data_IF_706221625312
#
_entry.id   IF_706221625312
#
_cell.length_a   1.000
_cell.length_b   1.000
_cell.length_c   1.000
_cell.angle_alpha   90.00
_cell.angle_beta   90.00
_cell.angle_gamma   90.00
#
_symmetry.space_group_name_H-M   'P 1'
#
loop_
_entity.id
_entity.type
_entity.pdbx_description
1 polymer ?
#
# COMPACT_ATOMS: atom_id res chain seq x y z
N UNK A 1 6.24 -2.68 37.51
CA UNK A 1 5.58 -2.53 36.39
C UNK A 1 5.84 -1.57 35.50
N UNK A 2 7.12 -1.62 34.69
CA UNK A 2 7.23 -0.03 33.33
C UNK A 2 5.91 0.23 32.92
N UNK A 3 5.32 1.60 33.19
CA UNK A 3 4.07 2.70 32.73
C UNK A 3 4.93 2.40 31.25
N UNK A 4 4.57 2.50 29.90
CA UNK A 4 5.15 3.09 28.31
C UNK A 4 4.92 2.15 27.59
N UNK A 5 4.83 0.91 27.44
CA UNK A 5 4.82 0.07 26.29
C UNK A 5 4.19 -0.43 25.64
N UNK A 6 3.50 0.93 24.96
CA UNK A 6 2.38 0.58 23.84
C UNK A 6 2.55 -0.33 23.21
N UNK A 7 1.32 -1.47 23.26
CA UNK A 7 1.39 -2.74 22.81
C UNK A 7 1.40 -1.90 21.22
N UNK A 8 2.70 -3.00 20.37
CA UNK A 8 3.20 -2.97 19.34
C UNK A 8 1.80 -3.73 18.49
N UNK A 9 1.45 -3.11 17.36
CA UNK A 9 0.35 -3.63 16.53
C UNK A 9 0.36 -5.61 16.92
N UNK A 10 -0.95 -6.05 16.77
CA UNK A 10 -0.77 -7.26 17.50
C UNK A 10 -0.31 -8.20 16.02
N UNK A 11 0.35 -9.12 16.63
CA UNK A 11 0.90 -10.36 15.34
C UNK A 11 0.02 -10.58 14.48
N UNK A 12 0.62 -10.02 13.22
CA UNK A 12 -0.26 -10.07 11.73
C UNK A 12 -0.27 -11.38 11.50
N UNK A 13 -1.19 -12.29 11.19
CA UNK A 13 -1.55 -13.54 10.44
C UNK A 13 -1.53 -13.77 9.43
N UNK A 14 -1.76 -12.72 8.50
CA UNK A 14 -2.01 -12.40 6.81
C UNK A 14 -1.61 -10.91 6.82
N UNK A 15 -0.73 -11.41 5.73
CA UNK A 15 -0.31 -10.09 4.31
C UNK A 15 -0.44 -10.41 3.13
N UNK A 16 -1.13 -8.98 2.83
CA UNK A 16 -1.53 -9.52 1.22
C UNK A 16 -1.29 -7.82 0.48
N UNK A 17 -0.60 -8.20 -0.71
CA UNK A 17 -0.38 -7.09 -1.53
C UNK A 17 -0.52 -7.55 -2.90
N UNK A 18 -0.40 -6.16 -3.65
CA UNK A 18 -0.57 -5.93 -4.79
C UNK A 18 0.53 -5.06 -5.74
N UNK A 19 1.31 -5.47 -6.96
CA UNK A 19 2.39 -4.94 -7.48
C UNK A 19 1.88 -4.89 -8.62
N UNK A 20 1.80 -3.60 -9.45
CA UNK A 20 1.51 -2.86 -10.65
C UNK A 20 2.67 -2.78 -11.08
N UNK A 21 2.91 -3.40 -12.23
CA UNK A 21 4.97 -3.02 -12.91
C UNK A 21 4.38 -2.16 -14.25
N UNK A 22 5.29 -1.28 -15.03
CA UNK A 22 4.57 -0.45 -16.28
C UNK A 22 5.97 -0.24 -16.57
N UNK A 23 6.43 0.33 -17.60
CA UNK A 23 7.40 1.48 -18.13
C UNK A 23 7.27 2.61 -17.94
N UNK A 24 7.30 3.33 -17.97
CA UNK A 24 6.96 4.79 -17.42
C UNK A 24 7.52 5.60 -19.47
N UNK A 25 6.55 6.37 -19.49
CA UNK A 25 5.93 6.75 -21.11
C UNK A 25 7.21 7.97 -21.17
N UNK A 26 8.56 7.88 -20.62
CA UNK A 26 9.47 8.48 -21.01
C UNK A 26 10.35 8.54 -22.12
N UNK A 27 11.09 9.07 -23.29
CA UNK A 27 11.76 8.91 -24.06
C UNK A 27 13.43 8.39 -23.43
N UNK A 28 13.90 9.52 -22.67
CA UNK A 28 14.86 9.12 -21.97
C UNK A 28 14.50 8.53 -20.52
N UNK A 29 15.66 7.85 -20.24
CA UNK A 29 15.79 7.11 -18.25
C UNK A 29 15.64 8.36 -17.77
N UNK A 30 14.99 8.86 -16.65
CA UNK A 30 14.83 9.51 -15.82
C UNK A 30 15.81 9.67 -14.79
N UNK A 31 16.72 10.37 -14.39
CA UNK A 31 17.90 10.79 -13.77
C UNK A 31 17.29 10.90 -12.04
N UNK A 32 18.45 10.72 -10.80
CA UNK A 32 17.70 10.85 -9.94
C UNK A 32 17.38 12.05 -9.44
N UNK A 33 17.22 13.53 -9.58
CA UNK A 33 16.77 14.36 -9.24
C UNK A 33 14.97 14.73 -9.97
N UNK A 34 15.28 13.84 -11.22
CA UNK A 34 13.45 13.94 -11.70
C UNK A 34 12.77 12.31 -11.11
N UNK A 35 13.31 11.18 -10.93
CA UNK A 35 13.13 10.06 -10.14
C UNK A 35 12.69 10.53 -8.67
N UNK A 36 13.47 11.48 -8.21
CA UNK A 36 13.34 12.09 -6.61
C UNK A 36 11.78 13.40 -6.56
N UNK A 37 11.12 13.65 -7.40
CA UNK A 37 10.40 14.60 -7.81
C UNK A 37 9.47 13.84 -8.29
N UNK A 38 9.42 13.17 -8.75
CA UNK A 38 8.22 12.01 -9.59
C UNK A 38 7.88 11.00 -8.41
N UNK A 39 8.66 10.42 -7.37
CA UNK A 39 8.50 9.66 -6.41
C UNK A 39 8.07 10.80 -5.10
N UNK A 40 8.43 12.20 -5.03
CA UNK A 40 7.85 12.53 -4.08
C UNK A 40 6.48 12.98 -3.39
N UNK A 41 5.48 11.77 -3.31
CA UNK A 41 4.50 11.57 -3.02
C UNK A 41 4.07 12.31 -1.69
N UNK A 42 4.52 12.44 -0.74
CA UNK A 42 4.59 13.28 0.34
C UNK A 42 5.24 14.04 0.80
N UNK A 43 4.93 15.54 1.13
CA UNK A 43 5.85 16.55 1.38
C UNK A 43 6.54 16.49 3.36
N UNK A 44 6.27 15.61 4.01
CA UNK A 44 7.02 15.20 4.99
C UNK A 44 7.87 14.10 5.33
N UNK A 45 7.83 13.38 4.24
CA UNK A 45 8.91 12.24 3.90
C UNK A 45 9.77 12.56 2.72
N UNK A 46 11.05 11.77 2.80
CA UNK A 46 11.90 11.80 1.48
C UNK A 46 11.70 11.20 0.66
N UNK A 47 12.32 10.61 -0.44
CA UNK A 47 12.46 9.63 -1.36
C UNK A 47 13.50 8.91 -1.02
N UNK A 48 13.66 7.68 -1.07
CA UNK A 48 14.73 7.32 -0.63
C UNK A 48 15.53 6.64 -1.91
N UNK A 49 17.27 7.36 -2.39
CA UNK A 49 17.39 6.87 -3.75
C UNK A 49 18.56 5.74 -3.29
N UNK A 50 19.02 5.31 -4.15
CA UNK A 50 20.51 4.43 -4.31
C UNK A 50 20.98 4.71 -6.35
N UNK A 51 22.11 5.29 -5.95
CA UNK A 51 22.77 5.00 -7.36
C UNK A 51 23.48 3.82 -7.53
N UNK A 52 23.65 3.13 -6.58
CA UNK A 52 24.71 1.78 -6.83
C UNK A 52 23.77 0.08 -6.24
N UNK A 53 24.04 -0.71 -6.81
CA UNK A 53 24.84 -0.76 -8.31
C UNK A 53 23.89 0.03 -9.43
N UNK A 54 22.56 0.30 -8.93
CA UNK A 54 21.74 0.97 -10.43
C UNK A 54 21.13 1.75 -9.52
N UNK A 55 20.25 2.45 -10.15
CA UNK A 55 19.75 4.15 -9.72
C UNK A 55 18.09 3.30 -9.70
N UNK A 56 18.06 3.39 -8.40
CA UNK A 56 16.97 2.66 -7.79
C UNK A 56 16.38 3.85 -6.50
N UNK A 57 14.62 4.17 -7.09
CA UNK A 57 14.34 5.34 -5.74
C UNK A 57 13.30 4.55 -5.69
N UNK A 58 12.80 4.59 -4.37
CA UNK A 58 11.57 4.78 -3.24
C UNK A 58 11.07 5.96 -2.62
N UNK A 59 9.71 6.05 -2.81
CA UNK A 59 9.01 6.61 -2.74
C UNK A 59 8.54 6.74 -0.81
N UNK A 60 8.49 7.36 -0.06
CA UNK A 60 7.71 6.90 1.38
C UNK A 60 6.18 6.38 0.98
N UNK A 61 5.99 5.61 2.47
CA UNK A 61 4.40 5.00 2.00
C UNK A 61 3.07 6.22 2.18
N UNK A 62 2.21 6.12 1.43
CA UNK A 62 0.74 6.66 1.62
C UNK A 62 0.12 5.58 1.97
N UNK A 63 -1.17 6.27 2.99
CA UNK A 63 -1.69 5.56 3.74
C UNK A 63 -3.42 6.19 2.88
N UNK A 64 -3.75 5.05 2.47
CA UNK A 64 -5.44 4.80 2.35
C UNK A 64 -6.32 4.35 3.43
N UNK A 65 -7.21 5.00 4.12
CA UNK A 65 -7.95 4.30 5.26
C UNK A 65 -9.20 3.63 4.35
N UNK A 66 -9.45 2.45 5.14
CA UNK A 66 -10.34 1.54 4.28
C UNK A 66 -11.42 1.20 5.38
N UNK A 67 -12.82 1.05 5.15
CA UNK A 67 -13.70 0.41 6.13
C UNK A 67 -15.13 -0.21 5.18
N UNK A 68 -14.34 -1.38 4.29
CA UNK A 68 -14.85 -2.22 3.96
C UNK A 68 -14.95 -3.68 4.09
N UNK A 69 -15.75 -4.74 3.42
CA UNK A 69 -15.43 -6.06 3.87
C UNK A 69 -14.13 -6.52 3.23
N UNK A 70 -13.41 -7.32 3.61
CA UNK A 70 -12.34 -8.19 2.79
C UNK A 70 -12.63 -9.49 2.20
N UNK A 71 -12.15 -9.49 1.47
CA UNK A 71 -12.21 -10.71 0.40
C UNK A 71 -12.67 -11.94 1.11
N UNK A 72 -13.89 -12.78 0.59
CA UNK A 72 -13.44 -14.35 1.42
C UNK A 72 -14.16 -15.81 0.46
N UNK A 73 -13.49 -16.44 0.22
CA UNK A 73 -13.86 -17.37 -0.80
C UNK A 73 -15.14 -18.34 -0.02
N UNK A 74 -15.56 -18.13 1.14
CA UNK A 74 -16.93 -18.99 1.58
C UNK A 74 -18.08 -17.92 1.57
N UNK A 75 -17.82 -16.44 0.78
CA UNK A 75 -18.67 -15.88 1.25
C UNK A 75 -19.11 -15.17 2.53
N UNK A 76 -18.48 -15.32 3.33
CA UNK A 76 -18.33 -14.41 4.63
C UNK A 76 -18.19 -13.17 4.60
N UNK A 77 -19.20 -12.21 5.24
CA UNK A 77 -18.76 -11.05 4.90
C UNK A 77 -17.73 -10.62 6.31
N UNK A 78 -16.73 -10.29 6.02
CA UNK A 78 -16.13 -9.67 7.27
C UNK A 78 -15.51 -8.47 7.24
N UNK A 79 -16.64 -7.55 7.89
CA UNK A 79 -15.87 -6.19 7.55
C UNK A 79 -14.69 -5.51 8.34
N UNK A 80 -13.72 -4.79 7.89
CA UNK A 80 -12.23 -4.81 8.23
C UNK A 80 -12.26 -3.51 8.34
N UNK A 81 -11.53 -2.56 9.26
CA UNK A 81 -11.55 -1.36 8.91
C UNK A 81 -9.62 -1.02 9.37
N UNK A 82 -9.04 -0.14 8.25
CA UNK A 82 -7.86 0.95 9.28
C UNK A 82 -7.06 1.24 7.81
N UNK A 83 -5.85 1.03 7.52
CA UNK A 83 -4.87 1.42 6.26
C UNK A 83 -4.17 0.55 5.59
N UNK A 84 -4.29 0.71 4.24
CA UNK A 84 -3.74 0.17 3.16
C UNK A 84 -2.42 1.04 3.18
N UNK A 85 -1.30 0.63 2.74
CA UNK A 85 -0.05 1.07 2.81
C UNK A 85 0.33 1.26 1.32
N UNK A 86 0.81 2.14 0.47
CA UNK A 86 1.01 2.01 -0.81
C UNK A 86 1.96 2.90 -1.17
N UNK A 87 3.11 2.92 -2.20
CA UNK A 87 4.05 3.11 -2.32
C UNK A 87 4.48 2.78 -3.85
N UNK A 88 5.70 3.74 -4.40
CA UNK A 88 6.30 3.46 -5.96
C UNK A 88 7.34 2.95 -5.62
N UNK A 89 8.02 2.14 -6.34
CA UNK A 89 9.94 2.15 -6.85
C UNK A 89 9.89 2.74 -8.15
N UNK A 90 11.40 3.50 -8.49
CA UNK A 90 11.85 3.48 -10.16
C UNK A 90 12.84 2.95 -10.19
N UNK A 91 12.99 1.85 -10.73
CA UNK A 91 14.63 1.21 -11.06
C UNK A 91 14.66 1.80 -12.47
N UNK A 92 16.21 1.69 -12.62
CA UNK A 92 16.67 2.50 -14.12
C UNK A 92 16.17 3.85 -14.74
N UNK A 93 15.54 4.38 -14.02
CA UNK A 93 14.45 5.87 -14.36
C UNK A 93 13.72 5.11 -15.38
N UNK A 94 13.08 4.29 -15.26
CA UNK A 94 12.61 3.68 -16.38
C UNK A 94 11.28 2.51 -16.41
N UNK A 95 11.66 1.41 -15.37
CA UNK A 95 10.74 0.72 -15.03
C UNK A 95 9.76 0.96 -13.30
N UNK A 96 8.67 1.48 -13.25
CA UNK A 96 7.31 2.22 -12.68
C UNK A 96 7.00 0.91 -11.72
N UNK A 97 6.64 0.74 -10.37
CA UNK A 97 6.51 -0.26 -9.58
C UNK A 97 5.86 0.28 -8.80
N UNK A 98 4.29 0.24 -8.79
CA UNK A 98 3.15 0.47 -7.54
C UNK A 98 2.40 -0.75 -6.76
N UNK A 99 3.16 -0.20 -5.72
CA UNK A 99 2.47 -1.81 -4.71
C UNK A 99 1.70 -0.77 -3.54
N UNK A 100 0.75 -1.98 -3.16
CA UNK A 100 -0.39 -1.31 -2.14
C UNK A 100 -0.19 -3.20 -1.05
N UNK A 101 -0.40 -2.38 -0.02
CA UNK A 101 -0.15 -3.78 0.77
C UNK A 101 -0.91 -3.57 2.69
N UNK A 102 -0.96 -4.80 3.03
CA UNK A 102 -1.68 -4.56 4.54
C UNK A 102 -1.51 -5.46 5.14
N UNK A 103 -1.41 -5.62 6.46
CA UNK A 103 -1.55 -6.83 7.59
C UNK A 103 -2.71 -6.73 8.58
N UNK A 104 -3.20 -7.98 8.53
CA UNK A 104 -4.17 -8.02 9.08
C UNK A 104 -4.32 -9.17 9.92
N UNK A 105 -4.32 -8.68 11.62
CA UNK A 105 -4.17 -9.61 12.68
C UNK A 105 -5.11 -11.11 13.02
N UNK A 106 -4.88 -11.77 14.04
CA UNK A 106 -5.91 -12.99 13.92
C UNK A 106 -7.29 -12.48 14.63
N UNK A 107 -7.15 -11.45 15.18
CA UNK A 107 -9.12 -10.92 15.24
C UNK A 107 -8.58 -9.57 15.38
N UNK A 108 -9.76 -8.42 15.77
CA UNK A 108 -9.78 -7.07 15.96
C UNK A 108 -10.63 -7.04 17.09
N UNK A 109 -11.37 -5.67 17.19
CA UNK A 109 -12.36 -5.10 18.31
C UNK A 109 -13.49 -5.92 17.61
N UNK A 110 -14.78 -5.91 18.60
CA UNK A 110 -16.13 -6.18 18.08
C UNK A 110 -16.56 -5.12 17.48
N UNK A 111 -16.63 -3.68 17.38
CA UNK A 111 -16.88 -2.63 16.82
C UNK A 111 -15.97 -1.54 16.45
N UNK A 112 -16.28 -0.37 15.41
CA UNK A 112 -15.05 0.19 14.99
C UNK A 112 -14.61 1.28 15.62
N UNK A 113 -13.65 1.51 15.63
CA UNK A 113 -12.83 2.44 16.63
C UNK A 113 -12.69 3.68 15.88
N UNK A 114 -12.30 4.46 16.97
CA UNK A 114 -11.89 6.16 15.91
C UNK A 114 -10.49 5.98 14.96
N UNK A 115 -11.02 6.69 14.23
CA UNK A 115 -9.84 7.03 12.85
C UNK A 115 -8.26 7.37 13.64
N UNK A 116 -8.12 7.68 14.68
CA UNK A 116 -6.95 7.99 15.33
C UNK A 116 -6.47 6.71 15.87
N UNK A 117 -7.08 5.86 16.00
CA UNK A 117 -6.61 4.32 16.79
C UNK A 117 -6.21 3.47 15.01
N UNK A 118 -6.99 3.43 14.24
CA UNK A 118 -6.27 3.24 12.52
C UNK A 118 -4.70 3.96 11.90
N UNK A 119 -4.96 4.95 12.48
CA UNK A 119 -3.82 6.17 11.94
C UNK A 119 -2.42 5.87 12.40
N UNK A 120 -2.55 5.71 13.88
CA UNK A 120 -1.05 5.31 14.66
C UNK A 120 -0.94 4.23 14.13
N UNK A 121 -1.80 3.00 12.73
CA UNK A 121 -1.52 1.58 12.70
C UNK A 121 -0.88 1.58 11.44
N UNK A 122 -0.26 2.03 10.75
CA UNK A 122 0.02 2.05 8.95
C UNK A 122 0.03 0.63 8.79
N UNK A 123 -1.03 0.30 7.56
CA UNK A 123 -0.73 -0.47 6.81
C UNK A 123 -1.50 -2.07 7.93
N UNK A 124 -2.07 -1.61 8.64
CA UNK A 124 -3.03 -2.72 9.49
C UNK A 124 -4.36 -2.95 9.14
N UNK A 125 -4.92 -3.66 8.54
CA UNK A 125 -6.38 -3.44 8.25
C UNK A 125 -7.17 -4.69 9.49
N UNK A 126 -7.78 -4.16 10.04
CA UNK A 126 -7.98 -4.50 11.77
C UNK A 126 -9.71 -5.42 11.44
N UNK A 127 -10.04 -6.47 11.32
CA UNK A 127 -11.33 -7.45 11.10
C UNK A 127 -11.97 -7.26 12.30
N UNK A 128 -13.56 -7.10 12.25
CA UNK A 128 -14.36 -7.40 13.27
C UNK A 128 -14.38 -8.92 13.89
N UNK A 129 -13.89 -8.91 14.91
CA UNK A 129 -13.78 -10.27 15.64
C UNK A 129 -12.95 -10.98 15.03
N UNK A 130 -12.97 -12.41 14.99
CA UNK A 130 -11.83 -13.65 14.61
C UNK A 130 -11.91 -13.39 13.19
N UNK A 131 -10.63 -13.45 12.38
CA UNK A 131 -10.43 -13.42 10.89
C UNK A 131 -10.57 -15.17 10.51
N UNK A 132 -11.32 -15.68 9.95
CA UNK A 132 -11.42 -16.73 9.26
C UNK A 132 -10.41 -16.58 8.13
N UNK A 133 -9.29 -17.34 8.60
CA UNK A 133 -7.68 -16.85 7.68
C UNK A 133 -7.74 -17.63 6.64
N UNK A 134 -7.95 -18.80 6.65
CA UNK A 134 -8.02 -19.48 5.04
C UNK A 134 -9.59 -18.71 3.98
N UNK A 135 -10.26 -18.81 4.45
CA UNK A 135 -11.20 -17.72 3.34
C UNK A 135 -11.33 -16.76 3.11
N UNK A 136 -10.46 -15.70 3.54
CA UNK A 136 -9.98 -14.52 3.37
C UNK A 136 -8.64 -14.56 2.69
N UNK A 137 -7.53 -15.81 2.62
CA UNK A 137 -6.57 -15.77 2.07
C UNK A 137 -6.59 -15.92 0.85
N UNK A 138 -7.59 -17.33 0.69
CA UNK A 138 -8.36 -17.57 -0.62
C UNK A 138 -9.47 -16.79 -1.26
N UNK A 139 -9.76 -15.48 -0.83
CA UNK A 139 -10.45 -14.59 -1.17
C UNK A 139 -9.59 -13.74 -1.56
N UNK A 140 -9.04 -13.07 -1.10
CA UNK A 140 -7.66 -12.18 -1.72
C UNK A 140 -7.05 -12.17 -3.25
N UNK A 141 -6.83 -13.77 -3.09
CA UNK A 141 -5.79 -14.80 -4.19
C UNK A 141 -6.70 -14.51 -5.66
N UNK A 142 -7.99 -14.54 -5.22
CA UNK A 142 -9.25 -14.58 -5.94
C UNK A 142 -9.49 -13.56 -6.73
N UNK A 143 -9.07 -12.27 -6.09
CA UNK A 143 -9.50 -10.62 -6.62
C UNK A 143 -10.76 -10.26 -6.36
N UNK A 144 -11.24 -10.91 -4.97
CA UNK A 144 -12.22 -10.10 -4.58
C UNK A 144 -13.35 -9.97 -4.82
N UNK A 145 -14.81 -9.70 -4.42
CA UNK A 145 -15.56 -8.92 -5.49
C UNK A 145 -16.24 -7.41 -5.34
N UNK A 146 -17.18 -7.09 -6.07
CA UNK A 146 -17.68 -5.51 -5.97
C UNK A 146 -18.10 -5.12 -4.84
N UNK A 147 -17.54 -3.81 -4.39
CA UNK A 147 -17.53 -3.76 -2.59
C UNK A 147 -16.65 -4.46 -1.67
N UNK A 148 -15.91 -5.65 -1.89
CA UNK A 148 -15.10 -5.73 -1.19
C UNK A 148 -13.54 -4.52 -0.84
N UNK A 149 -12.68 -5.22 -0.18
CA UNK A 149 -11.47 -4.58 0.10
C UNK A 149 -10.55 -4.98 -1.39
N UNK A 150 -10.54 -4.07 -2.31
CA UNK A 150 -9.33 -4.16 -3.54
C UNK A 150 -8.01 -3.70 -3.42
N UNK A 151 -6.87 -4.17 -3.52
CA UNK A 151 -5.93 -3.71 -3.03
C UNK A 151 -4.90 -3.12 -4.28
N UNK A 152 -5.45 -3.83 -5.72
CA UNK A 152 -4.77 -3.71 -6.70
C UNK A 152 -5.43 -2.49 -7.29
N UNK A 153 -6.73 -1.99 -6.79
CA UNK A 153 -7.17 -0.58 -7.57
C UNK A 153 -6.68 0.61 -6.27
N UNK A 154 -6.45 0.04 -5.29
CA UNK A 154 -4.85 0.84 -4.46
C UNK A 154 -3.94 1.14 -5.19
N UNK A 155 -3.02 0.34 -5.55
CA UNK A 155 -2.03 -0.12 -6.62
C UNK A 155 -1.77 0.58 -7.73
N UNK A 156 -3.09 0.52 -8.48
CA UNK A 156 -3.19 1.06 -9.86
C UNK A 156 -3.79 2.46 -9.97
N UNK A 157 -4.44 3.03 -9.19
CA UNK A 157 -4.78 4.28 -8.52
C UNK A 157 -3.20 5.03 -8.48
N UNK A 158 -2.30 4.42 -7.97
CA UNK A 158 -0.91 4.97 -7.20
C UNK A 158 0.43 5.24 -8.73
N UNK A 159 -0.37 4.25 -9.32
CA UNK A 159 0.30 3.69 -10.94
C UNK A 159 -0.38 5.14 -11.46
N UNK A 160 -1.33 5.17 -12.01
CA UNK A 160 -2.34 5.97 -12.92
C UNK A 160 -1.83 7.79 -11.92
N UNK A 161 -1.41 8.22 -11.44
CA UNK A 161 -0.73 8.95 -10.35
C UNK A 161 0.21 9.32 -10.81
N UNK A 162 1.01 8.43 -11.18
CA UNK A 162 2.49 9.01 -11.08
C UNK A 162 2.58 8.99 -12.79
N UNK A 163 1.92 8.21 -13.71
CA UNK A 163 2.11 7.80 -14.95
C UNK A 163 1.41 9.47 -15.71
N UNK A 164 0.22 10.22 -14.49
CA UNK A 164 -0.13 11.33 -15.18
C UNK A 164 1.03 12.48 -14.77
N UNK A 165 2.07 12.25 -13.77
CA UNK A 165 2.61 13.23 -13.27
C UNK A 165 3.40 14.39 -14.68
N UNK A 166 3.59 15.68 -14.12
CA UNK A 166 3.84 16.01 -15.28
C UNK A 166 5.56 15.66 -15.62
N UNK A 167 6.28 15.55 -14.54
CA UNK A 167 8.05 14.62 -14.96
C UNK A 167 7.95 13.46 -15.61
N UNK A 168 6.47 12.74 -15.30
CA UNK A 168 6.79 11.07 -16.32
C UNK A 168 7.08 11.17 -17.94
N UNK A 169 6.72 12.51 -18.31
CA UNK A 169 6.58 12.86 -19.92
C UNK A 169 8.02 14.40 -19.69
N UNK A 170 8.78 14.79 -19.00
CA UNK A 170 9.28 15.63 -19.30
C UNK A 170 10.98 15.07 -19.94
N UNK A 171 11.11 14.79 -20.78
CA UNK A 171 12.41 14.49 -21.29
C UNK A 171 12.77 16.33 -21.60
N UNK A 172 13.75 16.81 -20.62
CA UNK A 172 14.70 17.92 -21.23
C UNK A 172 15.60 17.26 -21.65
N UNK A 173 16.18 18.07 -23.10
CA UNK A 173 17.32 17.76 -24.15
C UNK A 173 18.06 18.38 -23.38
#
# INVERSE_FOLDING_TARGET
>A
MTPGQEPGPPPAVLACGEVRTSLLPALQALDSRAAAQLLGLRADERVLLSERPNLYGRSPDTLTGVDCPLPSANGARIRAVGTVAARACLTEGRVLQSSAYFRVPVSGPDHRRPWGHYLVRPGTVEPFGKLPYEAVAQGLLNGGRPGELDVGLIADGLLTRLLRHPCSTSARP
#
